data_IF_114676075672
#
_entry.id   IF_114676075672
#
_cell.length_a   1.000
_cell.length_b   1.000
_cell.length_c   1.000
_cell.angle_alpha   90.00
_cell.angle_beta   90.00
_cell.angle_gamma   90.00
#
_symmetry.space_group_name_H-M   'P 1'
#
loop_
_entity.id
_entity.type
_entity.pdbx_description
1 polymer ?
#
# COMPACT_ATOMS: atom_id res chain seq x y z
N UNK A 1 48.65 -84.32 50.65
CA UNK A 1 48.90 -83.22 50.70
C UNK A 1 49.35 -82.23 49.62
N UNK A 2 48.73 -81.29 48.97
CA UNK A 2 47.41 -81.41 47.87
C UNK A 2 48.23 -81.33 47.02
N UNK A 3 47.06 -81.09 45.17
CA UNK A 3 47.77 -81.45 44.26
C UNK A 3 47.81 -79.58 43.46
N UNK A 4 48.63 -79.84 42.62
CA UNK A 4 48.87 -78.48 42.21
C UNK A 4 47.84 -77.66 41.78
N UNK A 5 48.31 -76.60 41.84
CA UNK A 5 47.31 -75.14 41.55
C UNK A 5 46.59 -75.15 39.69
N UNK A 6 45.28 -74.87 39.35
CA UNK A 6 44.47 -74.55 38.36
C UNK A 6 44.99 -73.64 37.99
N UNK A 7 45.43 -73.16 36.96
CA UNK A 7 45.73 -72.25 36.12
C UNK A 7 44.14 -71.45 35.37
N UNK A 8 43.67 -70.61 35.74
CA UNK A 8 42.65 -69.48 35.52
C UNK A 8 42.84 -69.46 34.37
N UNK A 9 41.99 -69.16 32.99
CA UNK A 9 42.03 -68.86 32.15
C UNK A 9 41.85 -67.25 32.04
N UNK A 10 42.44 -66.67 31.44
CA UNK A 10 42.37 -64.93 31.33
C UNK A 10 41.03 -64.82 30.71
N UNK A 11 39.82 -64.80 30.77
CA UNK A 11 39.32 -64.08 29.28
C UNK A 11 39.56 -63.15 28.82
N UNK A 12 39.62 -62.36 27.48
CA UNK A 12 39.83 -61.25 26.92
C UNK A 12 38.98 -60.53 27.22
N UNK A 13 38.33 -59.49 27.60
CA UNK A 13 37.87 -58.56 27.57
C UNK A 13 37.56 -58.08 26.25
N UNK A 14 36.26 -58.21 26.20
CA UNK A 14 35.70 -57.66 24.65
C UNK A 14 36.10 -56.19 24.43
N UNK A 15 36.71 -55.69 23.39
CA UNK A 15 36.54 -53.97 23.17
C UNK A 15 35.56 -53.31 22.59
N UNK A 16 34.20 -52.89 23.68
CA UNK A 16 33.39 -51.99 23.23
C UNK A 16 33.74 -51.14 22.44
N UNK A 17 33.61 -51.27 20.76
CA UNK A 17 33.67 -50.25 19.94
C UNK A 17 32.48 -49.17 20.39
N UNK A 18 33.45 -48.04 20.31
CA UNK A 18 31.89 -46.72 20.70
C UNK A 18 31.31 -46.87 19.76
N UNK A 19 30.16 -46.26 19.79
CA UNK A 19 28.79 -45.93 19.00
C UNK A 19 29.34 -45.26 17.67
N UNK A 20 29.30 -45.05 16.48
CA UNK A 20 29.02 -44.26 15.40
C UNK A 20 28.87 -43.02 15.76
N UNK A 21 29.69 -41.59 15.29
CA UNK A 21 29.06 -40.79 15.40
C UNK A 21 28.03 -40.26 14.97
N UNK A 22 27.26 -39.40 15.38
CA UNK A 22 26.01 -39.14 14.69
C UNK A 22 26.09 -39.11 13.17
N UNK A 23 25.63 -39.63 12.12
CA UNK A 23 26.01 -38.93 10.56
C UNK A 23 24.71 -38.32 10.62
N UNK A 24 24.61 -37.29 10.42
CA UNK A 24 23.83 -36.11 9.59
C UNK A 24 24.07 -35.49 8.58
N UNK A 25 23.72 -36.09 7.29
CA UNK A 25 24.19 -35.43 6.02
C UNK A 25 23.75 -34.21 5.90
N UNK A 26 22.66 -33.51 7.23
CA UNK A 26 22.35 -32.11 6.69
C UNK A 26 23.35 -30.76 6.71
N UNK A 27 23.51 -30.68 5.33
CA UNK A 27 24.36 -29.34 5.73
C UNK A 27 23.58 -27.92 6.82
N UNK A 28 23.84 -28.09 7.68
CA UNK A 28 23.44 -26.65 8.41
C UNK A 28 24.13 -25.19 7.15
N UNK A 29 23.43 -25.34 6.59
CA UNK A 29 23.61 -24.13 5.46
C UNK A 29 24.24 -22.76 6.10
N UNK A 30 25.39 -22.27 6.41
CA UNK A 30 25.48 -20.72 6.52
C UNK A 30 24.88 -20.19 6.34
N UNK A 31 23.77 -19.54 7.34
CA UNK A 31 23.30 -18.26 6.60
C UNK A 31 24.40 -17.33 5.87
N UNK A 32 24.91 -17.87 4.89
CA UNK A 32 24.86 -16.38 4.12
C UNK A 32 23.76 -15.46 4.41
N UNK A 33 23.80 -14.37 4.87
CA UNK A 33 23.16 -13.02 5.02
C UNK A 33 22.96 -12.74 3.14
N UNK A 34 21.95 -13.14 2.74
CA UNK A 34 21.14 -12.49 1.54
C UNK A 34 20.75 -11.38 2.07
N UNK A 35 21.41 -9.99 1.25
CA UNK A 35 20.62 -9.05 1.69
C UNK A 35 19.56 -9.01 1.38
N UNK A 36 18.17 -8.87 2.69
CA UNK A 36 17.07 -9.21 2.39
C UNK A 36 16.43 -8.02 0.69
N UNK A 37 16.01 -8.66 0.02
CA UNK A 37 15.57 -8.23 -1.56
C UNK A 37 14.62 -6.78 -0.92
N UNK A 38 14.69 -6.26 -1.44
CA UNK A 38 13.88 -4.74 -1.24
C UNK A 38 12.61 -5.31 -2.01
N UNK A 39 11.52 -5.11 -1.05
CA UNK A 39 10.49 -4.71 -1.87
C UNK A 39 9.62 -3.40 -1.67
N UNK A 40 9.46 -3.12 -2.71
CA UNK A 40 8.68 -1.70 -3.44
C UNK A 40 7.36 -1.10 -3.49
N UNK A 41 6.82 -0.67 -2.92
CA UNK A 41 5.36 0.03 -3.09
C UNK A 41 5.51 1.35 -3.61
N UNK A 42 4.66 1.79 -5.00
CA UNK A 42 4.57 2.63 -5.02
C UNK A 42 3.21 3.37 -5.16
N UNK A 43 2.44 4.71 -4.57
CA UNK A 43 1.02 4.87 -4.88
C UNK A 43 1.19 6.06 -5.31
N UNK A 44 -0.01 6.19 -6.58
CA UNK A 44 0.03 7.67 -6.74
C UNK A 44 -1.90 8.12 -7.60
N UNK A 45 -2.62 8.52 -6.94
CA UNK A 45 -3.66 9.28 -7.47
C UNK A 45 -3.41 10.48 -9.28
N UNK A 46 -3.88 9.12 -10.49
CA UNK A 46 -3.47 9.64 -11.92
C UNK A 46 -4.72 10.51 -12.39
N UNK A 47 -5.77 11.01 -11.59
CA UNK A 47 -6.53 11.88 -12.63
C UNK A 47 -7.10 11.74 -13.93
N UNK A 48 -7.39 9.95 -13.83
CA UNK A 48 -6.99 9.69 -15.35
C UNK A 48 -6.15 8.69 -15.55
N UNK A 49 -6.11 7.70 -15.99
CA UNK A 49 -4.85 6.83 -16.37
C UNK A 49 -4.31 6.75 -17.86
N UNK A 50 -5.02 7.06 -18.93
CA UNK A 50 -4.98 7.23 -19.62
C UNK A 50 -4.20 8.58 -19.81
N UNK A 51 -4.32 9.77 -19.25
CA UNK A 51 -3.69 11.02 -19.73
C UNK A 51 -2.54 10.97 -18.98
N UNK A 52 -2.47 10.42 -18.06
CA UNK A 52 -1.06 9.72 -16.98
C UNK A 52 -0.12 9.07 -17.70
N UNK A 53 -0.49 8.18 -18.32
CA UNK A 53 0.19 7.17 -19.19
C UNK A 53 0.44 7.64 -20.45
N UNK A 54 -0.12 8.91 -21.22
CA UNK A 54 0.19 9.68 -22.19
C UNK A 54 1.30 10.52 -21.73
N UNK A 55 1.33 10.96 -20.55
CA UNK A 55 2.39 12.22 -19.77
C UNK A 55 3.91 10.75 -19.47
N UNK A 56 3.89 9.80 -20.39
CA UNK A 56 5.09 8.64 -19.87
C UNK A 56 5.22 8.21 -18.29
N UNK A 57 4.03 7.90 -17.32
CA UNK A 57 4.13 7.55 -16.37
C UNK A 57 4.56 6.04 -16.39
N UNK A 58 4.30 5.11 -17.63
CA UNK A 58 4.37 3.32 -17.74
C UNK A 58 5.96 3.52 -17.48
N UNK A 59 6.90 4.73 -18.55
CA UNK A 59 8.32 4.46 -18.47
C UNK A 59 9.05 4.35 -17.46
N UNK A 60 8.04 5.60 -16.65
CA UNK A 60 8.70 6.18 -14.88
C UNK A 60 8.72 4.71 -14.52
N UNK A 61 7.67 4.14 -14.34
CA UNK A 61 7.31 3.37 -13.87
C UNK A 61 8.25 1.87 -13.90
N UNK A 62 8.69 1.55 -15.25
CA UNK A 62 10.07 0.75 -15.64
C UNK A 62 11.08 0.80 -15.30
N UNK A 63 11.10 2.42 -15.32
CA UNK A 63 12.41 2.92 -14.60
C UNK A 63 12.68 2.17 -13.19
N UNK A 64 11.72 3.29 -12.43
CA UNK A 64 11.51 3.04 -10.99
C UNK A 64 11.14 1.27 -10.23
N UNK A 65 10.67 0.73 -11.31
CA UNK A 65 10.72 -0.59 -11.19
C UNK A 65 10.23 -1.05 -9.88
N UNK A 66 9.23 -0.67 -9.06
CA UNK A 66 8.36 -1.21 -8.14
C UNK A 66 7.95 -2.73 -7.99
N UNK A 67 7.95 -3.28 -7.20
CA UNK A 67 7.53 -4.48 -7.01
C UNK A 67 5.27 -4.35 -7.13
N UNK A 68 4.87 -3.45 -6.34
CA UNK A 68 3.85 -3.09 -6.47
C UNK A 68 3.44 -1.59 -6.89
N UNK A 69 2.22 -1.20 -7.65
CA UNK A 69 1.91 -0.21 -8.26
C UNK A 69 0.68 0.15 -8.02
N UNK A 70 -0.07 1.24 -7.46
CA UNK A 70 -1.51 1.67 -7.16
C UNK A 70 -2.15 2.59 -7.44
N UNK A 71 -2.98 2.58 -7.96
CA UNK A 71 -2.96 4.23 -8.71
C UNK A 71 -4.45 3.95 -8.54
N UNK A 72 -4.71 5.55 -7.64
CA UNK A 72 -6.21 5.83 -7.33
C UNK A 72 -6.73 6.68 -8.82
N UNK A 73 -8.08 7.07 -8.49
CA UNK A 73 -9.26 7.67 -9.65
C UNK A 73 -8.40 7.33 -11.25
N UNK A 74 -8.50 6.31 -11.81
CA UNK A 74 -8.20 5.40 -12.58
C UNK A 74 -9.07 6.25 -14.11
N UNK A 75 -10.27 6.47 -13.58
CA UNK A 75 -11.26 7.20 -14.20
C UNK A 75 -11.97 6.18 -14.70
N UNK A 76 -11.62 5.25 -14.74
CA UNK A 76 -12.01 3.75 -15.90
C UNK A 76 -13.43 3.16 -15.40
N UNK A 77 -14.64 3.67 -15.91
CA UNK A 77 -16.04 3.20 -15.87
C UNK A 77 -15.86 1.87 -16.96
N UNK A 78 -17.38 0.88 -16.39
CA UNK A 78 -17.66 -0.51 -17.00
C UNK A 78 -17.34 -0.39 -18.25
N UNK A 79 -17.82 0.47 -18.76
CA UNK A 79 -17.79 0.60 -20.65
C UNK A 79 -16.88 0.68 -21.42
N UNK A 80 -15.91 1.62 -20.45
CA UNK A 80 -14.66 2.51 -21.30
C UNK A 80 -13.57 1.44 -21.08
N UNK A 81 -13.85 0.04 -19.91
CA UNK A 81 -12.71 -0.44 -19.53
C UNK A 81 -12.34 -1.63 -20.91
N UNK A 82 -13.04 -2.14 -21.08
CA UNK A 82 -12.61 -3.16 -23.10
C UNK A 82 -12.36 -2.28 -23.76
N UNK A 83 -12.62 -1.17 -24.23
CA UNK A 83 -12.24 -0.22 -25.04
C UNK A 83 -10.57 -0.28 -24.61
N UNK A 84 -10.16 0.56 -23.36
CA UNK A 84 -9.22 0.42 -22.71
C UNK A 84 -7.82 -0.65 -22.75
N UNK A 85 -8.46 -1.62 -22.42
CA UNK A 85 -8.02 -2.93 -22.65
C UNK A 85 -7.35 -3.54 -24.25
N UNK A 86 -8.12 -3.37 -24.65
CA UNK A 86 -7.80 -3.38 -26.36
C UNK A 86 -6.88 -2.84 -26.72
N UNK A 87 -6.88 -1.09 -26.37
CA UNK A 87 -5.70 -0.56 -26.76
C UNK A 87 -4.42 -0.71 -25.91
N UNK A 88 -4.38 -0.91 -24.86
CA UNK A 88 -3.66 -0.54 -24.03
C UNK A 88 -2.46 -2.09 -23.67
N UNK A 89 -3.24 -3.04 -23.87
CA UNK A 89 -2.95 -4.22 -23.37
C UNK A 89 -1.96 -4.74 -24.35
N UNK A 90 -1.27 -5.62 -24.13
CA UNK A 90 -0.60 -6.70 -24.78
C UNK A 90 0.27 -7.44 -24.14
N UNK A 91 0.26 -8.90 -24.85
CA UNK A 91 0.62 -9.89 -24.57
C UNK A 91 1.97 -10.16 -24.46
N UNK A 92 2.10 -10.63 -23.04
CA UNK A 92 3.56 -10.55 -22.98
C UNK A 92 3.72 -12.05 -23.72
N UNK A 93 4.95 -11.85 -24.14
CA UNK A 93 5.12 -13.45 -25.11
C UNK A 93 5.50 -14.55 -24.38
N UNK A 94 6.46 -13.76 -23.11
CA UNK A 94 6.93 -15.03 -21.68
C UNK A 94 5.98 -15.73 -21.01
N UNK A 95 5.22 -15.12 -20.85
CA UNK A 95 4.14 -15.43 -19.76
C UNK A 95 2.79 -15.65 -20.01
N UNK A 96 2.51 -15.54 -21.21
CA UNK A 96 1.30 -15.26 -22.50
C UNK A 96 0.23 -14.19 -21.31
N UNK A 97 0.49 -13.61 -20.91
CA UNK A 97 -0.35 -12.62 -19.55
C UNK A 97 -0.75 -11.35 -20.48
N UNK A 98 -1.38 -10.61 -20.41
CA UNK A 98 -2.27 -9.65 -21.80
C UNK A 98 -2.30 -8.93 -20.23
N UNK A 99 -1.22 -7.62 -20.48
CA UNK A 99 -1.22 -6.60 -19.54
C UNK A 99 -0.76 -5.57 -20.22
N UNK A 100 -1.12 -4.34 -19.28
CA UNK A 100 -1.23 -2.88 -19.49
C UNK A 100 0.32 -1.99 -19.14
N UNK A 101 1.39 -2.78 -18.62
CA UNK A 101 2.21 -2.76 -18.10
C UNK A 101 3.26 -4.37 -18.23
N UNK A 102 4.28 -4.39 -18.93
CA UNK A 102 5.05 -5.55 -19.45
C UNK A 102 5.70 -6.04 -17.99
N UNK A 103 5.80 -6.82 -17.87
CA UNK A 103 6.36 -7.73 -16.31
C UNK A 103 5.91 -7.46 -15.17
N UNK A 104 4.52 -7.02 -15.27
CA UNK A 104 3.71 -6.44 -13.99
C UNK A 104 2.21 -7.79 -14.40
N UNK A 105 1.43 -7.75 -13.62
CA UNK A 105 -0.01 -8.50 -14.12
C UNK A 105 -0.70 -7.33 -12.72
N UNK A 106 -2.36 -7.30 -13.65
CA UNK A 106 -3.04 -6.15 -12.66
C UNK A 106 -4.31 -6.28 -12.28
N UNK A 107 -5.17 -5.48 -11.51
CA UNK A 107 -5.86 -5.75 -11.28
C UNK A 107 -6.99 -4.54 -11.25
N UNK A 108 -8.27 -4.11 -12.22
CA UNK A 108 -8.87 -2.56 -12.32
C UNK A 108 -10.54 -3.14 -11.43
N UNK A 109 -10.26 -2.16 -10.41
CA UNK A 109 -11.87 -1.83 -10.17
C UNK A 109 -12.41 -0.95 -10.72
N UNK A 110 -13.15 -0.97 -11.32
CA UNK A 110 -14.05 0.27 -12.19
C UNK A 110 -14.93 0.05 -11.66
N UNK A 111 -15.42 1.88 -11.26
CA UNK A 111 -16.86 2.00 -10.94
C UNK A 111 -18.17 1.50 -11.83
N UNK A 112 -18.73 1.14 -11.59
CA UNK A 112 -20.43 0.81 -11.45
C UNK A 112 -21.46 1.64 -11.68
N UNK A 113 -21.14 2.63 -10.95
CA UNK A 113 -22.14 3.75 -10.23
C UNK A 113 -22.03 5.01 -11.49
N UNK A 114 -20.76 5.59 -11.65
CA UNK A 114 -20.55 6.41 -12.90
C UNK A 114 -19.50 6.51 -13.50
N UNK A 115 -19.82 6.54 -15.21
CA UNK A 115 -18.49 6.76 -15.79
C UNK A 115 -17.63 7.60 -15.63
N UNK A 116 -16.39 7.43 -16.01
CA UNK A 116 -15.10 8.37 -15.62
C UNK A 116 -15.10 9.20 -14.64
N UNK A 117 -15.65 8.07 -13.25
CA UNK A 117 -15.45 8.79 -12.05
C UNK A 117 -14.41 7.58 -10.91
N UNK A 118 -13.74 8.59 -9.91
CA UNK A 118 -13.34 7.29 -9.00
C UNK A 118 -12.01 5.73 -10.01
N UNK A 119 -12.84 4.73 -9.53
CA UNK A 119 -11.88 3.81 -9.80
C UNK A 119 -10.29 3.46 -9.46
N UNK A 120 -10.00 2.04 -9.38
CA UNK A 120 -8.64 2.22 -8.58
C UNK A 120 -7.54 0.93 -9.51
N UNK A 121 -6.60 1.14 -9.61
CA UNK A 121 -5.79 -0.22 -10.06
C UNK A 121 -4.89 -0.45 -9.25
N UNK A 122 -4.36 -2.11 -9.06
CA UNK A 122 -3.16 -2.39 -8.73
C UNK A 122 -2.57 -3.58 -9.72
N UNK A 123 -1.36 -2.97 -10.01
CA UNK A 123 -0.51 -3.82 -10.64
C UNK A 123 0.94 -4.33 -9.78
N UNK A 124 1.01 -5.35 -9.58
CA UNK A 124 2.52 -6.48 -9.40
C UNK A 124 3.16 -6.91 -10.21
N UNK A 125 4.40 -7.29 -9.89
CA UNK A 125 5.79 -7.94 -10.76
C UNK A 125 5.23 -9.23 -10.92
N UNK A 126 4.73 -9.76 -11.76
CA UNK A 126 4.56 -11.37 -12.43
C UNK A 126 5.23 -12.16 -11.45
N UNK A 127 6.30 -11.61 -10.80
CA UNK A 127 6.70 -12.42 -9.70
C UNK A 127 6.02 -12.48 -8.14
N UNK A 128 5.83 -11.61 -8.20
CA UNK A 128 4.73 -11.02 -6.65
C UNK A 128 4.03 -12.20 -6.26
N UNK A 129 3.58 -13.27 -5.24
CA UNK A 129 2.75 -13.70 -5.61
C UNK A 129 1.41 -13.42 -4.45
N UNK A 130 0.06 -13.13 -5.37
CA UNK A 130 -1.26 -12.96 -4.75
C UNK A 130 -1.64 -13.82 -4.40
N UNK A 131 -1.99 -13.68 -3.29
CA UNK A 131 -2.70 -15.37 -2.30
C UNK A 131 -4.48 -15.04 -2.22
N UNK A 132 -4.86 -13.81 -2.42
CA UNK A 132 -6.00 -13.25 -2.02
C UNK A 132 -6.46 -12.11 -2.95
N UNK A 133 -7.72 -11.84 -3.30
CA UNK A 133 -8.25 -10.54 -3.94
C UNK A 133 -9.62 -10.16 -3.35
N UNK A 134 -9.91 -8.98 -2.73
CA UNK A 134 -10.50 -8.39 -2.48
C UNK A 134 -11.46 -7.05 -3.37
N UNK A 135 -12.49 -6.70 -3.63
CA UNK A 135 -12.84 -5.42 -4.12
C UNK A 135 -13.60 -4.70 -3.77
N UNK A 136 -14.32 -5.10 -2.42
CA UNK A 136 -15.73 -5.02 -1.97
C UNK A 136 -14.99 -4.99 -0.76
N UNK A 137 -15.88 -3.86 0.16
CA UNK A 137 -15.49 -3.36 1.86
C UNK A 137 -17.17 -4.00 2.26
N UNK A 138 -18.14 -4.20 1.25
CA UNK A 138 -19.47 -5.02 2.39
C UNK A 138 -20.15 -3.68 2.17
N UNK A 139 -20.32 -2.94 1.79
CA UNK A 139 -21.06 -1.31 1.47
C UNK A 139 -21.70 -1.15 0.26
N UNK A 140 -22.72 -1.41 -0.38
CA UNK A 140 -23.25 -1.56 -2.21
C UNK A 140 -22.65 0.44 -2.26
N UNK A 141 -23.09 1.01 -1.52
CA UNK A 141 -23.11 2.62 -2.01
C UNK A 141 -21.61 2.61 -2.09
N UNK A 142 -20.56 2.53 -1.61
CA UNK A 142 -19.36 2.81 -1.60
C UNK A 142 -18.31 1.35 -2.92
N UNK A 143 -18.88 0.12 -2.61
CA UNK A 143 -18.40 -0.89 -3.86
C UNK A 143 -18.95 -1.17 -4.98
N UNK A 144 -19.30 -0.36 -5.53
CA UNK A 144 -20.27 0.61 -6.71
C UNK A 144 -19.20 1.29 -7.51
N UNK A 145 -18.45 2.25 -6.63
CA UNK A 145 -17.51 3.59 -6.75
C UNK A 145 -16.18 2.76 -7.29
N UNK A 146 -15.42 1.63 -6.99
CA UNK A 146 -14.00 0.97 -7.50
C UNK A 146 -13.01 1.95 -6.81
N UNK A 147 -13.60 2.45 -5.50
CA UNK A 147 -12.80 2.76 -4.44
C UNK A 147 -11.68 2.05 -3.55
N UNK A 148 -11.65 0.72 -3.31
CA UNK A 148 -11.29 -0.28 -2.68
C UNK A 148 -10.48 -1.24 -3.23
N UNK A 149 -9.52 -1.73 -3.20
CA UNK A 149 -8.85 -2.74 -3.29
C UNK A 149 -7.97 -3.26 -2.65
N UNK A 150 -8.17 -4.64 -2.51
CA UNK A 150 -7.33 -5.73 -1.43
C UNK A 150 -7.13 -6.29 -1.71
N UNK A 151 -5.54 -6.86 -1.75
CA UNK A 151 -4.85 -8.19 -2.01
C UNK A 151 -3.60 -8.69 -0.66
N UNK A 152 -4.28 -9.91 -1.12
CA UNK A 152 -3.50 -10.35 0.31
C UNK A 152 -1.57 -11.07 -0.54
N UNK A 153 -0.89 -10.88 0.01
CA UNK A 153 0.63 -10.89 0.04
C UNK A 153 0.82 -12.26 1.03
N UNK A 154 2.27 -12.71 0.64
CA UNK A 154 2.47 -13.97 1.73
C UNK A 154 2.83 -13.39 2.85
N UNK A 155 3.37 -12.09 3.00
CA UNK A 155 4.06 -11.69 4.40
C UNK A 155 3.03 -10.22 4.50
N UNK A 156 1.73 -10.00 4.33
CA UNK A 156 1.19 -8.76 4.41
C UNK A 156 0.05 -8.72 3.98
N UNK A 157 -1.07 -8.02 4.17
CA UNK A 157 -2.37 -7.41 3.70
C UNK A 157 -2.15 -6.17 2.85
N UNK A 158 -1.89 -5.98 1.56
CA UNK A 158 -2.35 -4.34 1.33
C UNK A 158 -3.86 -4.08 0.52
N UNK A 159 -4.00 -2.84 0.96
CA UNK A 159 -5.23 -2.36 1.26
C UNK A 159 -4.73 -1.27 0.62
N UNK A 160 -5.32 -0.93 -0.84
CA UNK A 160 -5.05 0.57 -1.40
C UNK A 160 -6.70 0.48 -1.73
N UNK A 161 -6.55 2.21 -1.57
CA UNK A 161 -7.65 3.11 -1.85
C UNK A 161 -7.88 4.23 -2.20
N UNK A 162 -9.01 5.07 -2.85
CA UNK A 162 -9.13 6.20 -2.95
C UNK A 162 -10.65 6.60 -2.07
N UNK A 163 -10.20 7.33 -1.00
CA UNK A 163 -11.21 7.69 -0.19
C UNK A 163 -11.91 9.09 -0.96
N UNK A 164 -13.35 8.97 -0.44
CA UNK A 164 -14.09 9.86 -1.23
C UNK A 164 -13.79 11.40 -0.31
N UNK A 165 -14.24 11.96 -1.41
CA UNK A 165 -13.93 13.63 -0.97
C UNK A 165 -15.10 14.05 -0.57
N UNK A 166 -15.30 14.76 0.56
CA UNK A 166 -16.00 15.53 1.41
C UNK A 166 -17.24 16.71 0.54
N UNK A 167 -16.62 16.64 -0.70
CA UNK A 167 -17.11 17.97 -1.96
C UNK A 167 -16.87 19.32 -2.20
N UNK A 168 -16.31 19.57 -2.54
CA UNK A 168 -16.07 21.09 -2.93
C UNK A 168 -17.31 21.64 -2.74
N UNK A 169 -17.45 22.85 -2.41
CA UNK A 169 -18.52 24.60 -2.15
C UNK A 169 -18.97 24.90 -3.54
N UNK A 170 -19.96 24.86 -3.64
CA UNK A 170 -20.90 24.85 -4.84
C UNK A 170 -21.11 26.32 -5.41
N UNK A 171 -20.98 27.03 -4.50
CA UNK A 171 -21.22 28.62 -4.53
C UNK A 171 -20.14 29.84 -4.17
N UNK A 172 -18.84 29.39 -4.13
CA UNK A 172 -17.88 29.75 -3.83
C UNK A 172 -17.51 30.98 -2.63
N UNK A 173 -18.72 29.90 -1.96
CA UNK A 173 -18.59 30.70 -0.72
C UNK A 173 -17.55 29.40 0.58
N UNK A 174 -17.11 30.37 0.90
CA UNK A 174 -15.75 29.44 2.28
C UNK A 174 -17.05 28.47 3.15
N UNK A 175 -15.92 27.61 3.35
CA UNK A 175 -16.84 26.55 4.45
C UNK A 175 -16.53 27.56 5.90
N UNK A 176 -17.07 27.01 6.56
CA UNK A 176 -17.20 27.81 8.00
C UNK A 176 -18.28 26.41 9.12
N UNK A 177 -18.11 26.56 10.21
CA UNK A 177 -18.93 25.68 11.30
C UNK A 177 -20.07 25.25 10.84
N UNK A 178 -21.26 26.51 10.34
CA UNK A 178 -22.42 26.59 9.98
C UNK A 178 -22.74 26.40 8.29
N UNK A 179 -21.41 26.16 7.57
CA UNK A 179 -21.74 25.91 6.15
C UNK A 179 -20.46 25.01 5.78
N UNK A 180 -20.79 23.25 6.26
CA UNK A 180 -19.89 22.64 5.89
C UNK A 180 -19.88 21.96 4.65
N UNK A 181 -19.01 21.21 3.78
CA UNK A 181 -18.76 19.83 3.12
C UNK A 181 -20.38 18.98 3.07
N UNK A 182 -20.94 19.05 1.82
CA UNK A 182 -22.40 18.29 1.56
C UNK A 182 -21.52 17.09 1.63
N UNK A 183 -20.76 16.69 1.09
CA UNK A 183 -20.79 14.98 1.44
C UNK A 183 -20.13 14.47 2.73
N UNK A 184 -19.88 15.47 3.78
CA UNK A 184 -18.81 15.28 5.06
C UNK A 184 -19.63 14.25 5.77
N UNK A 185 -20.91 13.80 5.92
CA UNK A 185 -21.38 12.48 6.28
C UNK A 185 -21.20 11.37 5.61
N UNK A 186 -21.27 11.59 4.49
CA UNK A 186 -20.57 10.11 3.58
C UNK A 186 -19.30 9.84 3.74
N UNK A 187 -18.64 10.88 3.66
CA UNK A 187 -17.40 10.41 4.06
C UNK A 187 -17.07 10.01 5.78
N UNK A 188 -17.29 10.62 6.62
CA UNK A 188 -17.65 9.39 7.92
C UNK A 188 -18.17 8.88 8.22
N UNK A 189 -19.08 8.09 7.09
CA UNK A 189 -19.71 6.86 7.32
C UNK A 189 -18.65 5.99 6.34
N UNK A 190 -17.83 6.32 5.01
CA UNK A 190 -16.83 5.57 4.68
C UNK A 190 -15.63 5.21 5.66
N UNK A 191 -14.99 6.82 6.58
CA UNK A 191 -14.35 6.03 7.23
C UNK A 191 -14.52 5.20 8.73
N UNK A 192 -15.61 5.28 8.89
CA UNK A 192 -16.45 4.54 10.16
C UNK A 192 -15.72 2.73 9.90
N UNK A 193 -16.12 2.43 7.87
CA UNK A 193 -16.51 1.53 7.57
C UNK A 193 -15.30 0.63 7.46
N UNK A 194 -13.92 1.86 6.45
CA UNK A 194 -12.56 0.88 6.32
C UNK A 194 -11.67 1.11 7.80
N UNK A 195 -12.05 1.99 8.84
CA UNK A 195 -11.97 1.68 9.82
C UNK A 195 -12.28 -0.06 10.83
N UNK A 196 -13.33 -0.20 10.29
CA UNK A 196 -13.74 -1.16 10.90
C UNK A 196 -13.14 -2.73 9.43
N UNK A 197 -12.68 -2.55 8.87
CA UNK A 197 -12.47 -3.90 7.98
C UNK A 197 -11.22 -3.85 8.09
N UNK A 198 -10.10 -2.32 8.62
CA UNK A 198 -8.63 -2.62 9.06
C UNK A 198 -8.27 -3.10 10.18
N UNK A 199 -9.22 -2.64 11.46
CA UNK A 199 -9.63 -3.79 12.56
C UNK A 199 -9.77 -4.70 12.55
N UNK A 200 -10.79 -5.05 11.85
CA UNK A 200 -11.09 -6.94 11.94
C UNK A 200 -9.27 -7.57 11.69
N UNK A 201 -8.58 -6.95 10.36
CA UNK A 201 -7.87 -7.76 9.81
C UNK A 201 -6.51 -7.76 10.81
N UNK A 202 -6.49 -6.75 11.57
CA UNK A 202 -5.35 -6.61 12.91
C UNK A 202 -5.48 -6.95 13.75
N UNK A 203 -6.93 -7.26 14.22
CA UNK A 203 -7.56 -8.20 15.18
C UNK A 203 -7.40 -9.59 15.16
N UNK A 204 -7.80 -10.08 13.62
CA UNK A 204 -6.90 -11.21 13.31
C UNK A 204 -5.80 -11.55 13.19
N UNK A 205 -4.40 -10.75 13.69
CA UNK A 205 -2.91 -10.63 13.64
C UNK A 205 -2.64 -11.00 12.20
N UNK A 206 -3.42 -9.90 11.70
CA UNK A 206 -2.98 -9.10 10.38
C UNK A 206 -2.07 -8.07 10.14
N UNK A 207 -0.97 -8.39 9.52
CA UNK A 207 0.13 -7.16 9.42
C UNK A 207 -0.26 -6.65 8.08
N UNK A 208 -0.81 -5.50 7.97
CA UNK A 208 -1.40 -4.68 7.04
C UNK A 208 -0.53 -3.27 6.13
N UNK A 209 -0.71 -2.78 5.53
CA UNK A 209 -0.19 -1.73 4.61
C UNK A 209 -1.51 -0.92 4.07
N UNK A 210 -1.83 0.23 4.69
CA UNK A 210 -3.04 0.59 4.03
C UNK A 210 -2.61 1.72 2.86
N UNK A 211 -2.79 2.28 1.89
CA UNK A 211 -1.86 3.05 1.18
C UNK A 211 -3.13 3.72 0.05
N UNK A 212 -2.65 5.14 -0.54
CA UNK A 212 -3.55 5.24 -1.21
C UNK A 212 -4.10 7.06 -1.27
N UNK A 213 -4.72 7.43 -2.28
CA UNK A 213 -5.21 8.78 -1.90
C UNK A 213 -6.48 8.64 -0.64
N UNK A 214 -5.60 8.98 0.97
CA UNK A 214 -7.09 9.27 1.71
C UNK A 214 -7.68 10.25 1.76
N UNK A 215 -7.57 11.54 0.63
CA UNK A 215 -8.51 12.75 0.64
C UNK A 215 -8.15 13.78 2.26
N UNK A 216 -7.31 13.70 2.79
CA UNK A 216 -7.13 13.94 4.57
C UNK A 216 -5.73 14.41 4.52
N UNK A 217 -5.61 15.97 4.91
CA UNK A 217 -4.36 16.27 5.88
C UNK A 217 -4.33 16.06 7.03
N UNK A 218 -3.60 15.18 7.89
CA UNK A 218 -3.78 14.69 8.60
C UNK A 218 -3.15 16.13 10.16
N UNK A 219 -2.16 16.57 9.93
CA UNK A 219 -1.64 17.75 10.78
C UNK A 219 -1.84 18.96 10.09
N UNK A 220 -1.21 20.48 10.77
CA UNK A 220 -1.09 21.58 10.17
C UNK A 220 -0.29 21.33 9.39
N UNK A 221 0.80 20.78 9.74
CA UNK A 221 2.01 20.66 8.68
C UNK A 221 2.00 20.10 7.51
N UNK A 222 1.08 19.60 7.01
CA UNK A 222 0.54 18.36 6.44
C UNK A 222 -0.54 18.87 5.01
N UNK A 223 -1.00 20.27 5.35
CA UNK A 223 -1.35 21.53 3.78
C UNK A 223 -0.61 22.51 4.17
N UNK A 224 -0.48 23.50 3.28
CA UNK A 224 -0.41 24.98 3.23
C UNK A 224 -1.76 25.79 3.66
N UNK A 225 -1.30 26.62 4.55
CA UNK A 225 -2.38 27.64 5.13
C UNK A 225 -3.37 26.64 5.19
N UNK A 226 -2.94 25.71 7.12
CA UNK A 226 -4.45 25.71 7.57
C UNK A 226 -5.45 26.34 8.27
N UNK A 227 -5.09 27.34 8.98
CA UNK A 227 -6.37 28.51 8.81
C UNK A 227 -7.40 28.11 8.23
N UNK A 228 -6.77 28.76 7.14
CA UNK A 228 -8.10 29.09 6.05
C UNK A 228 -8.54 28.01 5.55
N UNK A 229 -7.79 26.35 5.86
CA UNK A 229 -8.05 25.83 5.21
C UNK A 229 -9.88 24.83 6.52
N UNK A 230 -9.19 24.91 7.74
CA UNK A 230 -10.00 23.72 8.23
C UNK A 230 -11.15 23.66 8.36
N UNK A 231 -12.12 24.13 7.68
CA UNK A 231 -13.07 23.88 7.28
C UNK A 231 -13.69 23.41 5.94
N UNK A 232 -12.37 22.93 5.08
CA UNK A 232 -12.34 22.64 3.53
C UNK A 232 -11.94 21.05 3.90
N UNK A 233 -13.06 20.49 2.56
CA UNK A 233 -12.90 19.21 2.47
C UNK A 233 -11.67 18.51 2.69
N UNK A 234 -11.03 17.91 3.46
CA UNK A 234 -9.99 17.04 3.86
C UNK A 234 -8.92 17.39 4.89
N UNK A 235 -9.85 18.48 5.55
CA UNK A 235 -8.94 19.45 6.37
C UNK A 235 -9.56 19.53 7.87
N UNK A 236 -11.25 19.12 7.57
CA UNK A 236 -12.24 19.19 8.47
C UNK A 236 -11.71 18.59 10.17
N UNK A 237 -12.19 18.77 11.04
CA UNK A 237 -11.96 17.73 12.25
C UNK A 237 -12.51 16.78 12.37
N UNK A 238 -13.44 16.66 11.64
CA UNK A 238 -14.41 15.39 11.46
C UNK A 238 -13.65 14.23 10.61
N UNK A 239 -12.81 14.56 9.87
CA UNK A 239 -12.20 13.97 8.59
C UNK A 239 -10.59 13.63 9.86
N UNK A 240 -10.13 14.68 9.97
CA UNK A 240 -9.04 14.46 10.89
C UNK A 240 -8.81 13.43 12.00
N UNK A 241 -10.14 13.72 12.97
CA UNK A 241 -10.35 12.92 13.83
C UNK A 241 -10.61 11.62 13.41
N UNK A 242 -11.43 11.37 12.19
CA UNK A 242 -11.69 10.20 12.01
C UNK A 242 -10.59 9.17 11.94
N UNK A 243 -9.22 10.25 11.19
CA UNK A 243 -7.80 9.20 10.58
C UNK A 243 -7.05 8.97 11.54
N UNK A 244 -7.34 9.64 13.24
CA UNK A 244 -6.74 9.67 14.33
C UNK A 244 -7.37 8.51 14.85
N UNK A 245 -8.50 8.57 15.12
CA UNK A 245 -9.26 7.22 15.40
C UNK A 245 -8.80 5.95 14.90
N UNK A 246 -8.77 5.88 13.61
CA UNK A 246 -8.33 5.19 12.86
C UNK A 246 -6.83 4.54 13.62
N UNK A 247 -5.54 5.20 13.40
CA UNK A 247 -4.44 5.41 13.69
C UNK A 247 -4.18 5.03 15.01
N UNK A 248 -4.77 5.18 16.12
CA UNK A 248 -4.87 5.22 17.59
C UNK A 248 -5.37 3.73 17.71
N UNK A 249 -6.89 3.23 17.32
CA UNK A 249 -7.44 2.59 17.55
C UNK A 249 -7.09 1.17 17.37
N UNK A 250 -6.28 1.18 16.11
CA UNK A 250 -5.14 -0.16 15.50
C UNK A 250 -4.38 -0.35 15.66
N UNK A 251 -3.00 0.35 16.65
CA UNK A 251 -2.10 1.02 16.52
C UNK A 251 -0.88 0.72 15.32
N UNK A 252 -1.80 1.78 14.69
CA UNK A 252 -1.44 2.16 12.74
C UNK A 252 -0.25 3.21 13.08
N UNK A 253 0.60 3.36 11.86
CA UNK A 253 1.66 4.18 12.15
C UNK A 253 1.99 4.97 10.70
N UNK A 254 0.97 6.17 10.45
CA UNK A 254 1.63 6.89 9.10
C UNK A 254 3.54 6.52 8.97
N UNK A 255 3.95 6.22 8.18
CA UNK A 255 4.79 5.53 7.85
C UNK A 255 6.03 6.78 7.36
N UNK A 256 5.42 8.04 6.19
CA UNK A 256 6.29 9.16 6.19
C UNK A 256 6.04 9.88 7.42
N UNK A 257 5.50 10.41 8.14
CA UNK A 257 5.39 11.38 9.25
C UNK A 257 6.13 10.54 10.27
N UNK A 258 6.20 9.07 10.90
CA UNK A 258 7.20 8.70 11.49
C UNK A 258 8.32 8.92 11.00
N UNK A 259 8.56 8.70 9.83
CA UNK A 259 10.00 8.50 9.48
C UNK A 259 10.67 10.21 9.25
N UNK A 260 9.73 11.00 8.69
CA UNK A 260 10.06 12.36 8.80
C UNK A 260 9.16 13.17 8.96
N UNK A 261 9.10 13.17 10.77
CA UNK A 261 8.77 14.45 11.74
C UNK A 261 7.85 15.70 11.31
N UNK A 262 9.26 16.43 11.05
CA UNK A 262 9.03 17.77 10.44
C UNK A 262 9.46 18.12 9.07
N UNK A 263 9.68 17.18 8.41
CA UNK A 263 9.52 17.59 6.53
C UNK A 263 8.02 17.74 6.47
N UNK A 264 7.91 19.77 5.63
CA UNK A 264 7.16 20.19 5.44
C UNK A 264 7.23 19.39 3.71
N UNK A 265 6.24 18.54 3.57
CA UNK A 265 6.30 17.75 1.98
C UNK A 265 4.52 17.40 1.25
N UNK A 266 4.33 17.63 0.27
CA UNK A 266 3.03 17.42 -0.35
C UNK A 266 3.16 16.36 -1.40
N UNK A 267 1.69 15.88 -1.26
CA UNK A 267 1.35 14.82 -2.59
C UNK A 267 0.61 15.18 -3.37
N UNK A 268 -0.18 16.40 -3.02
CA UNK A 268 -1.23 16.98 -4.18
C UNK A 268 -1.27 18.44 -4.22
N UNK A 269 -1.58 19.23 -5.18
CA UNK A 269 -1.85 20.33 -5.46
C UNK A 269 -2.91 21.02 -6.49
N UNK A 270 -3.78 21.66 -5.97
CA UNK A 270 -4.72 22.26 -6.52
C UNK A 270 -3.95 22.65 -8.33
N UNK A 271 -4.53 22.64 -9.27
CA UNK A 271 -4.45 22.93 -11.12
C UNK A 271 -4.90 24.75 -11.06
N UNK A 272 -5.34 24.98 -10.05
CA UNK A 272 -5.24 26.38 -10.16
C UNK A 272 -4.52 27.21 -9.07
N UNK A 273 -4.05 28.35 -9.36
CA UNK A 273 -3.36 29.79 -8.61
C UNK A 273 -2.17 29.04 -8.84
N UNK A 274 -1.35 28.39 -9.76
CA UNK A 274 0.13 27.97 -9.72
C UNK A 274 0.40 27.30 -8.14
N UNK A 275 -0.81 26.70 -7.68
CA UNK A 275 -0.54 26.30 -6.55
C UNK A 275 1.12 25.26 -6.28
N UNK A 276 1.26 24.17 -7.62
CA UNK A 276 2.56 23.19 -7.68
C UNK A 276 3.57 24.47 -7.69
N UNK A 277 4.00 25.46 -8.61
CA UNK A 277 4.76 26.62 -8.87
C UNK A 277 5.20 27.25 -7.48
N UNK A 278 4.12 27.71 -6.38
CA UNK A 278 4.36 28.33 -5.34
C UNK A 278 4.46 27.54 -4.13
N UNK A 279 4.56 25.94 -4.32
CA UNK A 279 4.68 24.84 -3.38
C UNK A 279 3.14 25.06 -2.33
N UNK A 280 2.31 25.05 -2.66
CA UNK A 280 1.04 25.65 -2.37
C UNK A 280 0.12 24.11 -2.25
N UNK A 281 0.41 22.98 -1.35
CA UNK A 281 0.26 21.25 -1.93
C UNK A 281 -0.57 21.17 -0.21
N UNK A 282 -0.76 19.77 0.11
CA UNK A 282 -1.50 18.96 0.78
C UNK A 282 -0.95 17.71 0.87
N UNK A 283 -0.55 16.82 1.74
CA UNK A 283 -0.25 15.92 1.92
C UNK A 283 -1.08 14.76 2.26
N UNK A 284 -1.99 14.44 1.45
CA UNK A 284 -3.39 13.13 1.36
C UNK A 284 -3.29 12.25 0.93
N UNK A 285 -1.99 12.14 0.33
CA UNK A 285 -1.52 10.11 0.32
C UNK A 285 -1.00 10.12 0.99
N UNK A 286 -0.54 8.14 1.79
CA UNK A 286 -0.63 7.49 2.31
C UNK A 286 0.17 6.43 2.00
N UNK A 287 1.30 5.66 2.98
CA UNK A 287 1.23 4.54 3.11
C UNK A 287 0.90 4.64 5.25
N UNK A 288 -0.29 3.83 5.74
CA UNK A 288 -0.50 3.45 7.06
C UNK A 288 -0.05 2.49 7.32
N UNK A 289 0.44 2.03 8.07
CA UNK A 289 1.34 0.21 8.21
C UNK A 289 1.06 -0.25 9.57
N UNK A 290 0.96 -1.43 10.05
CA UNK A 290 1.14 -2.16 11.22
C UNK A 290 2.55 -1.91 12.01
N UNK A 291 2.97 -1.79 12.91
CA UNK A 291 4.13 -1.70 13.88
C UNK A 291 4.88 -2.34 13.27
N UNK A 292 4.62 -3.94 13.08
CA UNK A 292 5.22 -4.94 12.33
C UNK A 292 6.14 -4.64 11.18
N UNK A 293 5.51 -3.79 9.99
CA UNK A 293 5.53 -3.47 8.59
C UNK A 293 6.06 -2.29 8.89
N UNK A 294 6.05 -1.41 10.00
CA UNK A 294 7.10 -0.42 10.08
C UNK A 294 8.42 -0.87 10.67
N UNK A 295 8.81 -1.75 11.44
CA UNK A 295 10.19 -2.22 11.48
C UNK A 295 10.63 -2.91 10.26
N UNK A 296 10.26 -2.94 9.47
CA UNK A 296 10.64 -3.57 7.87
C UNK A 296 10.67 -2.08 6.85
N UNK A 297 10.18 -1.24 7.46
CA UNK A 297 10.24 0.29 6.55
C UNK A 297 11.89 0.31 6.11
N UNK A 298 12.44 0.42 4.99
CA UNK A 298 13.78 1.06 5.45
C UNK A 298 13.88 2.95 4.43
N UNK A 299 12.85 3.01 3.53
CA UNK A 299 12.61 4.46 3.08
C UNK A 299 11.20 4.44 2.51
N UNK A 300 10.55 5.79 2.55
CA UNK A 300 9.39 6.16 2.50
C UNK A 300 9.65 7.55 1.70
N UNK A 301 9.22 7.94 0.68
CA UNK A 301 9.02 9.80 0.38
C UNK A 301 8.12 9.70 -0.68
N UNK A 302 8.27 11.31 -1.05
CA UNK A 302 7.40 11.34 -2.03
C UNK A 302 7.82 12.38 -2.90
N UNK A 303 7.80 12.19 -4.41
CA UNK A 303 8.72 11.75 -5.76
C UNK A 303 8.52 13.28 -6.40
N UNK A 304 9.01 14.44 -5.52
CA UNK A 304 9.14 15.54 -6.15
C UNK A 304 9.25 15.86 -7.36
N UNK A 305 9.99 15.39 -7.81
CA UNK A 305 10.60 15.25 -8.91
C UNK A 305 9.77 14.58 -10.30
N UNK A 306 9.34 14.16 -9.45
CA UNK A 306 8.45 12.84 -10.84
C UNK A 306 6.68 13.55 -10.76
N UNK A 307 6.23 14.92 -11.01
CA UNK A 307 5.25 15.39 -10.47
C UNK A 307 3.73 15.61 -11.31
N UNK A 308 4.71 15.19 -12.91
CA UNK A 308 4.12 15.88 -14.04
C UNK A 308 3.08 14.97 -14.85
N UNK A 309 2.56 14.02 -13.79
CA UNK A 309 1.36 12.67 -14.46
C UNK A 309 0.09 13.31 -14.43
N UNK A 310 -0.02 14.02 -12.80
CA UNK A 310 -1.27 14.12 -12.00
C UNK A 310 -1.54 15.63 -11.97
N UNK A 311 -2.11 16.05 -10.69
CA UNK A 311 -2.30 17.09 -9.98
C UNK A 311 -1.67 16.35 -8.28
N UNK A 312 -1.36 15.12 -8.15
CA UNK A 312 -0.79 14.42 -7.21
C UNK A 312 0.62 14.08 -7.77
N UNK A 313 1.42 13.61 -6.88
CA UNK A 313 2.98 13.38 -6.97
C UNK A 313 2.93 11.84 -6.25
N UNK A 314 3.69 11.08 -7.13
CA UNK A 314 3.81 9.63 -6.77
C UNK A 314 4.35 9.57 -5.15
N UNK A 315 3.87 8.74 -4.21
CA UNK A 315 4.31 8.56 -3.21
C UNK A 315 5.09 6.62 -3.12
N UNK A 316 6.27 6.52 -2.66
CA UNK A 316 7.15 5.41 -2.73
C UNK A 316 7.48 5.37 -1.30
N UNK A 317 7.90 3.28 -1.09
CA UNK A 317 7.75 3.12 -0.12
C UNK A 317 8.65 1.80 0.30
N UNK A 318 9.56 1.75 0.94
CA UNK A 318 10.63 0.00 0.36
C UNK A 318 10.46 -0.14 1.94
N UNK A 319 10.67 -1.98 1.55
CA UNK A 319 10.41 -2.73 2.94
C UNK A 319 11.70 -3.60 2.40
N UNK A 320 12.51 -4.12 3.89
CA UNK A 320 13.15 -5.11 3.61
C UNK A 320 12.35 -6.63 4.47
N UNK A 321 13.19 -7.55 4.00
CA UNK A 321 12.69 -8.77 4.54
C UNK A 321 11.42 -9.45 4.57
N UNK A 322 10.84 -9.30 3.69
CA UNK A 322 9.33 -9.37 3.13
C UNK A 322 9.65 -11.21 2.30
#
# INVERSE_FOLDING_TARGET
MPPAPVKMKKTSAAKERPPPPPYSTFQIGSDEKTEPVPFTILAINVNGIRSAFSKGLKDFIHKKNPDIVCFSETKLGSSAFAAFMEKEATRDPDTGVYTVMKGYKHVFCCSTAKQGYASTAMFAKESVPVLDLCMQMGDPEFDSEGRFLHVSLPSFELIHVYAPNSGRGSSGKAFTSKNRPANLSTRIKYEKLISKYIGNLVAAGKDVVYCGDLNVAHNEIDLYNPKSNHFNPGFTDEERNAFSKLLDGHGLIDAFRAMHPHRINYSWFSNFGRAREQKHGWRIDYFVVTSKIFERVTTVDILDDHNSYSDHVPIIMTLTGI
#
